data_IF_581500679560
#
_entry.id   IF_581500679560
#
_cell.length_a   1.000
_cell.length_b   1.000
_cell.length_c   1.000
_cell.angle_alpha   90.00
_cell.angle_beta   90.00
_cell.angle_gamma   90.00
#
_symmetry.space_group_name_H-M   'P 1'
#
loop_
_entity.id
_entity.type
_entity.pdbx_description
1 polymer ?
#
# COMPACT_ATOMS: atom_id res chain seq x y z
N UNK A 1 2.89 10.42 -5.14
CA UNK A 1 1.90 11.54 -5.50
C UNK A 1 0.80 11.92 -4.13
N UNK A 2 1.00 13.14 -3.45
CA UNK A 2 -0.11 13.36 -2.61
C UNK A 2 -1.34 14.16 -3.39
N UNK A 3 -2.77 13.36 -3.15
CA UNK A 3 -3.93 13.51 -3.73
C UNK A 3 -4.58 14.69 -2.83
N UNK A 4 -4.89 15.81 -3.33
CA UNK A 4 -5.69 16.98 -2.33
C UNK A 4 -5.15 17.54 -1.02
N UNK A 5 -4.24 16.86 -0.86
CA UNK A 5 -3.31 17.07 0.70
C UNK A 5 -3.50 15.91 2.09
N UNK A 6 -4.78 14.98 1.35
CA UNK A 6 -5.32 14.10 1.89
C UNK A 6 -5.08 11.98 1.97
N UNK A 7 -4.42 12.10 0.46
CA UNK A 7 -4.25 10.85 -0.06
C UNK A 7 -2.77 10.41 -0.28
N UNK A 8 -2.08 9.59 -0.11
CA UNK A 8 -0.73 9.30 -0.65
C UNK A 8 -1.12 8.24 -1.52
N UNK A 9 -1.10 8.48 -2.53
CA UNK A 9 -0.93 7.62 -3.67
C UNK A 9 0.26 7.05 -4.44
N UNK A 10 0.18 5.38 -4.35
CA UNK A 10 1.32 5.04 -4.45
C UNK A 10 0.99 3.61 -5.42
N UNK A 11 2.17 2.64 -6.14
CA UNK A 11 1.94 1.76 -6.69
C UNK A 11 1.62 0.66 -5.74
N UNK A 12 2.93 0.20 -5.16
CA UNK A 12 2.93 -0.77 -3.88
C UNK A 12 1.74 -0.69 -2.74
N UNK A 13 3.17 0.09 -1.85
CA UNK A 13 2.36 0.85 -0.82
C UNK A 13 3.33 1.12 0.36
N UNK A 14 3.59 0.64 1.54
CA UNK A 14 4.05 1.52 2.70
C UNK A 14 5.75 0.70 2.68
N UNK A 15 6.74 1.62 3.44
CA UNK A 15 8.16 0.87 3.81
C UNK A 15 8.58 1.01 5.25
N UNK A 16 9.02 -0.30 5.81
CA UNK A 16 9.57 0.51 7.20
C UNK A 16 10.51 1.32 7.12
N UNK A 17 11.20 1.89 6.35
CA UNK A 17 12.29 2.99 6.34
C UNK A 17 11.30 4.61 5.80
N UNK A 18 10.01 4.36 5.46
CA UNK A 18 9.57 5.51 4.87
C UNK A 18 8.81 6.07 5.99
N UNK A 19 8.43 7.22 6.84
CA UNK A 19 7.81 7.46 7.67
C UNK A 19 7.18 8.66 7.92
N UNK A 20 7.61 9.51 6.52
CA UNK A 20 7.21 10.58 6.54
C UNK A 20 7.13 10.91 5.31
N UNK A 21 6.36 11.53 4.57
CA UNK A 21 6.43 12.31 2.88
C UNK A 21 7.56 12.98 2.78
N UNK A 22 8.34 13.36 3.62
CA UNK A 22 9.53 13.52 3.31
C UNK A 22 10.80 12.51 2.47
N UNK A 23 10.36 11.71 3.27
CA UNK A 23 11.27 10.10 3.54
C UNK A 23 11.25 10.02 2.06
N UNK A 24 9.68 10.21 0.93
CA UNK A 24 9.51 10.21 -0.34
C UNK A 24 10.23 10.93 -1.16
N UNK A 25 10.27 12.33 -0.90
CA UNK A 25 11.16 13.47 -1.41
C UNK A 25 12.19 13.58 -1.35
N UNK A 26 12.92 12.50 -0.52
CA UNK A 26 14.27 12.78 -0.71
C UNK A 26 15.15 11.04 -1.53
N UNK A 27 13.93 10.36 -1.60
CA UNK A 27 14.34 9.42 -2.61
C UNK A 27 15.03 9.75 -4.32
N UNK A 28 16.28 9.71 -4.45
CA UNK A 28 16.54 9.62 -5.64
C UNK A 28 16.28 8.70 -7.09
N UNK A 29 15.35 8.59 -7.23
CA UNK A 29 14.39 8.09 -8.26
C UNK A 29 15.01 8.21 -9.37
N UNK A 30 16.17 8.03 -10.02
CA UNK A 30 16.10 8.33 -11.21
C UNK A 30 17.60 7.22 -11.69
N UNK A 31 16.62 6.31 -11.24
CA UNK A 31 17.69 4.62 -11.38
C UNK A 31 16.92 3.68 -11.81
N UNK A 32 17.37 2.49 -11.66
CA UNK A 32 16.59 1.33 -11.51
C UNK A 32 16.17 0.93 -10.46
N UNK A 33 14.75 0.61 -10.33
CA UNK A 33 14.43 -0.19 -8.68
C UNK A 33 15.72 -1.01 -8.10
N UNK A 34 16.05 -0.42 -7.16
CA UNK A 34 17.17 -1.69 -5.94
C UNK A 34 16.41 -2.91 -5.52
N UNK A 35 17.02 -3.68 -5.04
CA UNK A 35 16.35 -5.02 -5.21
C UNK A 35 15.77 -5.07 -3.51
N UNK A 36 16.29 -4.12 -2.69
CA UNK A 36 15.56 -3.62 -0.98
C UNK A 36 15.79 -2.17 -1.10
N UNK A 37 14.91 -1.80 -0.28
CA UNK A 37 14.56 -0.43 0.59
C UNK A 37 13.91 0.38 -0.21
N UNK A 38 13.71 1.38 0.51
CA UNK A 38 12.39 2.44 0.43
C UNK A 38 11.91 2.85 -1.05
N UNK A 39 12.72 2.57 -1.78
CA UNK A 39 11.98 3.23 -3.69
C UNK A 39 11.34 1.31 -4.11
N UNK A 40 12.52 0.26 -3.71
CA UNK A 40 11.45 -0.73 -3.57
C UNK A 40 9.90 -1.01 -3.19
N UNK A 41 9.83 -1.07 -2.05
CA UNK A 41 8.94 -1.38 -1.05
C UNK A 41 7.75 -0.22 -1.40
N UNK A 42 7.74 1.07 -1.88
CA UNK A 42 6.88 1.65 -2.77
C UNK A 42 6.37 1.61 -3.57
N UNK A 43 7.04 0.70 -4.98
CA UNK A 43 6.83 -0.51 -5.52
C UNK A 43 5.88 -1.74 -5.74
N UNK A 44 6.33 -2.53 -4.75
CA UNK A 44 6.77 -3.78 -4.05
C UNK A 44 5.89 -4.36 -2.88
N UNK A 45 5.57 -3.06 -1.84
CA UNK A 45 4.58 -4.05 -0.61
C UNK A 45 3.48 -4.02 -0.73
N UNK A 46 2.42 -4.85 -0.03
CA UNK A 46 1.15 -5.31 -0.29
C UNK A 46 1.09 -5.29 1.56
N UNK A 47 -0.74 -4.93 1.21
CA UNK A 47 -1.36 -5.33 2.82
C UNK A 47 -1.42 -7.07 3.01
N UNK A 48 -1.36 -6.99 4.32
CA UNK A 48 -1.27 -8.20 5.29
C UNK A 48 -2.02 -9.00 4.37
N UNK A 49 -2.36 -10.27 4.16
CA UNK A 49 -4.16 -11.34 3.47
C UNK A 49 -5.09 -11.03 4.58
N UNK A 50 -4.72 -11.22 5.62
CA UNK A 50 -5.73 -10.80 6.75
C UNK A 50 -5.71 -9.22 7.51
N UNK A 51 -5.37 -8.29 6.66
CA UNK A 51 -4.91 -6.47 6.80
C UNK A 51 -6.54 -6.43 7.66
N UNK A 52 -6.27 -5.81 8.95
CA UNK A 52 -7.64 -5.39 9.70
C UNK A 52 -7.93 -6.27 10.52
N UNK A 53 -7.72 -7.74 10.83
CA UNK A 53 -8.21 -8.95 11.24
C UNK A 53 -6.67 -10.07 11.56
N UNK A 54 -5.91 -9.39 11.84
CA UNK A 54 -4.40 -9.57 11.96
C UNK A 54 -4.20 -10.13 13.39
N UNK A 55 -3.45 -11.59 13.70
CA UNK A 55 -3.36 -11.99 14.87
C UNK A 55 -1.86 -11.57 15.23
N UNK A 56 -0.99 -11.16 14.55
CA UNK A 56 0.47 -10.48 15.32
C UNK A 56 0.42 -8.83 14.79
N UNK A 57 1.10 -8.55 16.25
CA UNK A 57 1.19 -6.90 16.39
C UNK A 57 2.27 -6.36 15.41
N UNK A 58 3.11 -6.89 14.55
CA UNK A 58 4.46 -6.49 13.82
C UNK A 58 3.64 -6.04 12.56
N UNK A 59 4.43 -5.11 12.40
CA UNK A 59 3.94 -4.02 11.59
C UNK A 59 4.56 -4.25 10.01
N UNK A 60 5.28 -4.50 10.38
CA UNK A 60 6.09 -4.87 8.64
C UNK A 60 6.37 -6.42 8.69
N UNK A 61 6.24 -7.54 7.99
CA UNK A 61 7.00 -9.02 7.76
C UNK A 61 7.10 -8.86 6.15
N UNK A 62 7.59 -9.55 6.14
CA UNK A 62 8.74 -10.13 4.40
C UNK A 62 7.36 -10.76 4.10
N UNK A 63 7.63 -9.94 2.49
CA UNK A 63 6.48 -10.66 1.50
C UNK A 63 6.70 -11.68 0.73
N UNK A 64 6.50 -12.69 1.42
CA UNK A 64 6.44 -14.09 0.51
C UNK A 64 5.95 -14.27 -0.78
N UNK A 65 5.05 -13.12 -1.23
CA UNK A 65 4.26 -13.49 -2.27
C UNK A 65 5.15 -12.62 -3.16
N UNK A 66 6.26 -11.87 -3.11
CA UNK A 66 6.54 -10.91 -4.40
C UNK A 66 8.19 -11.52 -3.94
N UNK A 67 8.54 -11.86 -2.87
CA UNK A 67 9.83 -12.70 -2.97
C UNK A 67 10.90 -11.18 -2.25
N UNK A 68 10.26 -10.37 -2.26
CA UNK A 68 11.05 -8.99 -1.50
C UNK A 68 10.17 -8.22 -1.01
N UNK A 69 10.84 -7.00 -0.74
CA UNK A 69 9.88 -6.23 -0.05
C UNK A 69 9.25 -6.73 1.43
N UNK A 70 7.81 -6.23 1.79
CA UNK A 70 7.33 -6.15 3.13
C UNK A 70 5.70 -6.55 3.06
N UNK A 71 5.06 -6.81 3.54
CA UNK A 71 3.62 -7.29 4.11
C UNK A 71 3.69 -6.13 5.38
N UNK A 72 2.81 -4.90 5.02
CA UNK A 72 2.31 -4.34 5.95
C UNK A 72 0.86 -4.55 6.39
N UNK A 73 0.94 -4.03 7.95
CA UNK A 73 -0.56 -4.33 8.55
C UNK A 73 -1.41 -3.17 8.84
N UNK A 74 -2.57 -3.33 9.49
CA UNK A 74 -3.21 -1.99 9.71
C UNK A 74 -2.56 -1.03 9.98
N UNK A 75 -2.33 -1.63 11.49
CA UNK A 75 -1.53 -0.85 12.48
C UNK A 75 -0.94 0.19 11.72
N UNK A 76 0.68 -0.81 10.73
CA UNK A 76 1.35 0.35 10.15
C UNK A 76 0.83 1.24 9.32
N UNK A 77 -0.28 0.59 8.68
CA UNK A 77 -0.86 1.54 8.03
C UNK A 77 -1.69 3.38 8.43
N UNK A 78 -2.41 2.70 9.72
CA UNK A 78 -3.01 3.64 10.59
C UNK A 78 -2.33 4.57 11.14
N UNK A 79 -0.36 4.25 11.87
CA UNK A 79 0.44 4.73 12.22
C UNK A 79 0.62 5.93 11.11
N UNK A 80 1.22 5.71 10.03
CA UNK A 80 1.47 6.26 8.77
C UNK A 80 0.67 7.31 8.60
N UNK A 81 -0.37 7.39 8.60
CA UNK A 81 -1.91 8.18 8.12
C UNK A 81 -1.65 9.22 9.07
N UNK A 82 -1.84 8.64 10.55
CA UNK A 82 -1.80 9.74 11.79
C UNK A 82 -0.75 10.47 11.65
N UNK A 83 0.59 10.13 11.19
CA UNK A 83 1.96 10.98 11.39
C UNK A 83 1.96 12.03 10.52
N UNK A 84 1.35 11.98 9.46
CA UNK A 84 1.06 12.22 8.14
C UNK A 84 0.36 13.28 7.55
N UNK A 85 -1.31 13.29 8.54
CA UNK A 85 -2.31 13.90 8.97
C UNK A 85 -3.11 13.42 7.30
N UNK A 86 -2.75 12.12 7.53
CA UNK A 86 -3.70 11.80 5.88
C UNK A 86 -4.74 10.92 6.23
N UNK A 87 -5.58 10.82 5.29
CA UNK A 87 -7.47 10.40 5.39
C UNK A 87 -6.76 8.89 4.76
N UNK A 88 -6.56 8.65 4.00
CA UNK A 88 -6.33 6.85 3.02
C UNK A 88 -4.79 7.20 2.51
N UNK A 89 -4.89 5.82 2.05
CA UNK A 89 -3.74 4.94 0.79
C UNK A 89 -4.38 4.44 -0.20
N UNK A 90 -4.10 5.43 -0.70
CA UNK A 90 -4.66 4.52 -2.85
C UNK A 90 -3.25 3.81 -3.21
N UNK A 91 -3.75 2.56 -3.79
CA UNK A 91 -3.20 1.69 -4.25
C UNK A 91 -3.36 1.29 -5.36
N UNK A 92 -2.73 0.05 -5.82
CA UNK A 92 -2.88 -0.94 -7.27
C UNK A 92 -2.49 -2.09 -7.02
N UNK A 93 -1.44 -2.51 -7.94
CA UNK A 93 -0.81 -4.21 -8.14
C UNK A 93 -1.34 -4.89 -7.67
N UNK A 94 -2.30 -5.41 -7.11
CA UNK A 94 -2.94 -6.63 -7.04
C UNK A 94 -4.21 -6.52 -7.30
N UNK A 95 -4.48 -7.76 -8.14
CA UNK A 95 -5.56 -7.66 -8.91
C UNK A 95 -7.09 -8.10 -7.91
N UNK A 96 -8.16 -7.47 -8.40
CA UNK A 96 -9.20 -7.44 -7.71
C UNK A 96 -10.24 -7.60 -8.64
N UNK A 97 -11.41 -8.72 -7.85
CA UNK A 97 -12.51 -8.84 -8.86
C UNK A 97 -13.50 -8.56 -9.01
N UNK A 98 -13.77 -7.40 -8.28
CA UNK A 98 -14.70 -5.94 -8.11
C UNK A 98 -13.55 -4.71 -8.86
N UNK A 99 -12.42 -4.89 -9.56
CA UNK A 99 -11.60 -3.88 -10.03
C UNK A 99 -11.22 -3.52 -8.81
N UNK A 100 -11.66 -3.28 -7.74
CA UNK A 100 -11.10 -2.24 -6.70
C UNK A 100 -11.52 -2.99 -5.30
N UNK A 101 -10.67 -2.89 -3.84
CA UNK A 101 -10.69 -3.02 -2.45
C UNK A 101 -10.70 -1.97 -1.95
N UNK A 102 -11.70 -1.93 -1.19
CA UNK A 102 -12.09 -0.60 0.85
C UNK A 102 -11.71 -1.89 1.49
N UNK A 103 -10.61 -1.38 2.73
CA UNK A 103 -9.98 -2.33 3.11
C UNK A 103 -10.56 -1.44 5.04
N UNK A 104 -9.99 -1.76 5.64
CA UNK A 104 -10.40 -1.90 7.16
C UNK A 104 -10.24 -0.43 7.28
N UNK A 105 -11.25 0.26 7.59
CA UNK A 105 -11.76 2.02 8.45
C UNK A 105 -10.69 2.04 9.08
N UNK A 106 -10.01 3.67 8.88
CA UNK A 106 -9.60 3.96 9.99
C UNK A 106 -10.45 4.53 10.81
N UNK A 107 -10.13 4.17 12.86
CA UNK A 107 -10.93 4.49 13.37
C UNK A 107 -11.53 5.54 13.80
N UNK A 108 -10.57 6.89 13.62
CA UNK A 108 -10.42 8.06 14.17
C UNK A 108 -11.28 9.11 13.06
N UNK A 109 -11.14 8.49 11.93
CA UNK A 109 -11.84 9.15 10.81
C UNK A 109 -13.27 8.59 10.04
N UNK A 110 -13.59 7.07 10.53
CA UNK A 110 -14.00 6.35 9.53
C UNK A 110 -14.47 5.90 8.19
N UNK A 111 -12.91 6.44 7.52
CA UNK A 111 -12.86 6.07 6.22
C UNK A 111 -11.97 4.55 5.78
N UNK A 112 -12.37 4.11 4.97
CA UNK A 112 -10.95 3.03 4.94
C UNK A 112 -9.57 3.39 4.53
N UNK A 113 -8.60 2.87 5.06
CA UNK A 113 -7.51 2.99 5.73
C UNK A 113 -6.58 2.96 4.29
N UNK A 114 -7.13 2.14 3.69
CA UNK A 114 -6.25 1.19 2.53
C UNK A 114 -7.33 1.04 1.51
N UNK A 115 -6.85 1.43 0.30
CA UNK A 115 -7.64 1.66 -1.33
C UNK A 115 -6.78 0.54 -2.31
N UNK A 116 -7.47 -0.60 -2.96
CA UNK A 116 -6.77 -0.84 -3.73
C UNK A 116 -7.78 -0.62 -5.44
N UNK A 117 -7.04 0.25 -5.77
CA UNK A 117 -7.73 0.09 -7.64
C UNK A 117 -6.72 -0.61 -8.89
N UNK A 118 -7.67 -1.30 -9.28
CA UNK A 118 -7.36 -2.39 -10.34
C UNK A 118 -7.44 -2.21 -11.76
N UNK A 119 -7.41 -1.54 -12.96
CA UNK A 119 -8.05 -1.56 -14.15
C UNK A 119 -7.49 -1.95 -15.10
N UNK A 120 -7.50 -3.17 -15.35
CA UNK A 120 -7.59 -4.07 -16.31
C UNK A 120 -8.79 -5.39 -16.09
N UNK A 121 -9.75 -5.23 -16.95
CA UNK A 121 -10.66 -5.83 -16.62
C UNK A 121 -10.24 -7.03 -17.81
N UNK A 122 -11.02 -8.63 -17.08
CA UNK A 122 -10.49 -9.88 -18.19
C UNK A 122 -8.86 -10.21 -17.89
N UNK A 123 -8.63 -9.65 -16.54
CA UNK A 123 -6.92 -10.04 -16.84
C UNK A 123 -6.44 -11.00 -16.78
N UNK A 124 -5.37 -10.59 -18.12
CA UNK A 124 -4.45 -12.27 -19.28
C UNK A 124 -5.43 -12.68 -19.53
N UNK A 125 -6.89 -12.70 -19.94
CA UNK A 125 -7.41 -13.26 -20.45
C UNK A 125 -8.75 -14.18 -19.97
N UNK A 126 -8.28 -14.66 -18.46
CA UNK A 126 -8.80 -16.10 -17.78
C UNK A 126 -9.36 -15.28 -16.91
N UNK A 127 -9.04 -14.15 -15.97
CA UNK A 127 -9.60 -13.84 -14.85
C UNK A 127 -10.68 -13.36 -14.53
N UNK A 128 -11.71 -12.91 -15.76
CA UNK A 128 -12.74 -12.17 -15.85
C UNK A 128 -13.31 -11.23 -14.90
N UNK A 129 -12.22 -10.60 -14.02
CA UNK A 129 -12.64 -9.60 -13.47
C UNK A 129 -12.90 -7.78 -14.39
N UNK A 130 -13.88 -7.57 -12.99
CA UNK A 130 -14.03 -5.87 -13.12
C UNK A 130 -12.92 -4.70 -13.19
N UNK A 131 -12.88 -3.59 -13.80
CA UNK A 131 -12.03 -2.64 -13.57
C UNK A 131 -12.68 -1.22 -13.42
#
# INVERSE_FOLDING_TARGET
ALMNGQFLCVHGGLSPEIHTLDDIKRLDRFKEPPPYGPMCDLLWSDPLEDYGSERTTEQYSHNTVRGCSYFYSYAACCDFLQNNQLLSIIRAHEAQDAGYRMYKKCQSTGFPSLITIFSAPNYLDVYNNKA
#
